data_IF_116938673207
#
_entry.id   IF_116938673207
#
_cell.length_a   1.000
_cell.length_b   1.000
_cell.length_c   1.000
_cell.angle_alpha   90.00
_cell.angle_beta   90.00
_cell.angle_gamma   90.00
#
_symmetry.space_group_name_H-M   'P 1'
#
loop_
_entity.id
_entity.type
_entity.pdbx_description
1 polymer ?
#
# COMPACT_ATOMS: atom_id res chain seq x y z
N UNK A 1 23.36 -11.06 5.21
CA UNK A 1 22.97 -10.57 4.11
C UNK A 1 23.95 -9.36 3.94
N UNK A 2 24.72 -9.38 2.49
CA UNK A 2 25.49 -8.12 2.16
C UNK A 2 24.79 -6.98 1.83
N UNK A 3 23.94 -6.82 1.47
CA UNK A 3 23.46 -5.71 0.74
C UNK A 3 22.43 -5.09 1.60
N UNK A 4 22.02 -5.44 3.09
CA UNK A 4 21.63 -4.83 4.03
C UNK A 4 21.19 -2.94 3.75
N UNK A 5 22.70 -2.50 3.96
CA UNK A 5 22.75 -1.42 3.75
C UNK A 5 21.74 -0.43 2.64
N UNK A 6 21.57 -1.09 1.61
CA UNK A 6 20.56 -0.22 0.77
C UNK A 6 19.10 -0.50 0.90
N UNK A 7 18.71 -1.28 2.35
CA UNK A 7 17.97 -0.55 3.31
C UNK A 7 17.19 0.61 3.37
N UNK A 8 18.25 0.91 3.97
CA UNK A 8 17.83 2.49 4.67
C UNK A 8 17.25 3.55 3.61
N UNK A 9 16.38 4.05 4.03
CA UNK A 9 15.16 4.75 3.43
C UNK A 9 16.24 6.58 3.36
N UNK A 10 16.94 6.72 4.11
CA UNK A 10 17.51 8.02 3.91
C UNK A 10 18.75 7.89 2.71
N UNK A 11 18.99 6.76 2.30
CA UNK A 11 19.86 6.69 0.97
C UNK A 11 18.94 7.32 -0.47
N UNK A 12 17.38 7.38 0.24
CA UNK A 12 16.43 7.98 -1.51
C UNK A 12 15.81 9.21 -0.71
N UNK A 13 16.43 10.02 -0.95
CA UNK A 13 15.53 11.30 -0.60
C UNK A 13 14.57 11.69 -1.89
N UNK A 14 14.44 10.88 -3.23
CA UNK A 14 13.52 11.12 -4.17
C UNK A 14 13.38 9.82 -4.54
N UNK A 15 11.61 9.34 -5.11
CA UNK A 15 11.37 8.66 -5.83
C UNK A 15 11.08 7.33 -4.47
N UNK A 16 11.70 7.60 -2.60
CA UNK A 16 12.23 6.60 -1.98
C UNK A 16 10.59 5.41 -2.20
N UNK A 17 9.60 5.63 -2.46
CA UNK A 17 8.78 4.26 -1.98
C UNK A 17 9.38 3.53 -3.69
N UNK A 18 9.56 3.93 -4.32
CA UNK A 18 9.97 2.97 -5.71
C UNK A 18 11.93 1.91 -5.22
N UNK A 19 12.23 3.01 -4.89
CA UNK A 19 13.20 2.63 -4.78
C UNK A 19 13.88 1.68 -3.20
N UNK A 20 12.84 1.71 -2.51
CA UNK A 20 12.94 0.85 -1.26
C UNK A 20 12.61 -0.33 -1.45
N UNK A 21 11.14 -0.39 -2.54
CA UNK A 21 10.79 -1.58 -2.77
C UNK A 21 11.59 -2.31 -3.68
N UNK A 22 12.59 -1.97 -4.27
CA UNK A 22 13.28 -2.51 -5.40
C UNK A 22 14.84 -3.11 -4.36
N UNK A 23 15.15 -2.21 -3.89
CA UNK A 23 16.01 -2.32 -2.46
C UNK A 23 15.40 -3.71 -1.57
N UNK A 24 14.26 -3.97 -1.57
CA UNK A 24 13.69 -5.02 -0.61
C UNK A 24 13.64 -6.44 -1.07
N UNK A 25 13.26 -5.69 -2.99
CA UNK A 25 13.31 -7.14 -4.03
C UNK A 25 15.16 -7.70 -3.60
N UNK A 26 15.69 -6.89 -3.92
CA UNK A 26 17.65 -7.37 -4.00
C UNK A 26 17.83 -8.07 -2.42
N UNK A 27 17.37 -7.55 -1.68
CA UNK A 27 17.77 -8.05 -0.25
C UNK A 27 17.05 -9.20 0.07
N UNK A 28 15.90 -9.60 -0.60
CA UNK A 28 14.92 -10.56 -0.31
C UNK A 28 15.61 -11.84 -0.86
N UNK A 29 15.83 -11.62 -2.33
CA UNK A 29 16.41 -12.26 -3.50
C UNK A 29 18.22 -12.75 -2.68
N UNK A 30 18.39 -12.38 -2.16
CA UNK A 30 19.95 -12.60 -1.58
C UNK A 30 19.69 -13.38 -0.64
N UNK A 31 18.68 -13.33 0.52
CA UNK A 31 18.14 -14.00 1.21
C UNK A 31 17.42 -15.21 1.08
N UNK A 32 16.24 -15.52 0.05
CA UNK A 32 15.92 -16.22 -0.81
C UNK A 32 16.94 -17.74 -1.60
N UNK A 33 17.95 -16.62 -2.18
CA UNK A 33 19.01 -17.91 -2.46
C UNK A 33 20.01 -18.55 -1.62
N UNK A 34 19.87 -18.19 -0.51
CA UNK A 34 20.57 -18.88 0.52
C UNK A 34 20.18 -19.74 1.50
N UNK A 35 18.65 -19.90 1.64
CA UNK A 35 17.64 -20.32 2.06
C UNK A 35 16.14 -20.31 1.73
N UNK A 36 15.70 -21.10 1.12
CA UNK A 36 14.17 -20.98 0.74
C UNK A 36 13.23 -21.80 2.06
N UNK A 37 12.78 -20.88 2.95
CA UNK A 37 11.52 -21.64 3.67
C UNK A 37 10.43 -21.95 3.14
N UNK A 38 9.79 -23.06 4.09
CA UNK A 38 8.57 -23.38 3.50
C UNK A 38 7.24 -22.25 3.80
N UNK A 39 7.48 -21.11 4.63
CA UNK A 39 6.71 -20.29 4.81
C UNK A 39 7.41 -18.89 4.96
N UNK A 40 7.15 -17.66 3.93
CA UNK A 40 7.19 -16.45 4.33
C UNK A 40 6.81 -15.67 4.60
N UNK A 41 6.97 -15.07 6.26
CA UNK A 41 6.13 -13.80 6.44
C UNK A 41 6.67 -12.85 6.40
N UNK A 42 5.82 -11.61 5.95
CA UNK A 42 6.87 -10.55 6.02
C UNK A 42 5.97 -9.09 6.87
N UNK A 43 6.06 -8.72 8.04
CA UNK A 43 5.74 -7.84 9.03
C UNK A 43 6.61 -6.79 8.95
N UNK A 44 7.62 -6.33 8.39
CA UNK A 44 8.06 -5.13 7.93
C UNK A 44 7.74 -4.09 7.29
N UNK A 45 6.42 -4.50 5.95
CA UNK A 45 5.89 -4.00 5.11
C UNK A 45 6.93 -3.68 3.79
N UNK A 46 7.24 -5.00 3.86
CA UNK A 46 8.04 -5.01 2.74
C UNK A 46 7.02 -6.10 1.20
N UNK A 47 5.97 -5.75 1.57
CA UNK A 47 5.10 -6.94 0.13
C UNK A 47 5.59 -6.92 -1.29
N UNK A 48 7.33 -6.08 -1.45
CA UNK A 48 7.14 -6.42 -2.78
C UNK A 48 8.25 -7.56 -3.15
N UNK A 49 8.27 -8.33 -1.42
CA UNK A 49 9.41 -9.74 -2.11
C UNK A 49 7.96 -10.71 -1.69
N UNK A 50 7.30 -10.64 -1.51
CA UNK A 50 6.15 -12.15 -1.43
C UNK A 50 6.30 -12.52 -2.56
N UNK A 51 5.63 -11.88 -4.18
CA UNK A 51 5.95 -12.46 -4.97
C UNK A 51 7.33 -13.46 -5.48
N UNK A 52 8.13 -12.46 -5.08
CA UNK A 52 10.05 -13.28 -5.00
C UNK A 52 9.72 -14.54 -4.37
N UNK A 53 9.47 -14.35 -2.99
CA UNK A 53 9.35 -15.63 -1.79
C UNK A 53 7.84 -16.69 -2.74
N UNK A 54 7.03 -16.24 -3.55
CA UNK A 54 5.92 -17.17 -4.13
C UNK A 54 6.94 -17.79 -5.26
N UNK A 55 7.38 -17.30 -6.04
CA UNK A 55 8.09 -17.75 -7.59
C UNK A 55 9.43 -18.79 -6.70
N UNK A 56 10.39 -18.75 -5.62
CA UNK A 56 11.06 -19.54 -5.08
C UNK A 56 9.54 -20.75 -4.01
N UNK A 57 8.57 -20.80 -4.28
CA UNK A 57 7.74 -21.76 -3.69
C UNK A 57 7.99 -22.04 -2.41
N UNK A 58 7.57 -20.77 -1.46
CA UNK A 58 7.40 -20.62 -0.71
C UNK A 58 5.97 -20.07 -0.32
N UNK A 59 5.52 -20.70 1.02
CA UNK A 59 4.08 -20.23 1.75
C UNK A 59 3.89 -18.85 1.92
N UNK A 60 3.15 -17.91 1.65
CA UNK A 60 3.52 -16.40 1.97
C UNK A 60 2.31 -15.89 3.34
N UNK A 61 2.77 -15.16 4.07
CA UNK A 61 2.03 -14.51 4.80
C UNK A 61 2.59 -12.63 4.67
N UNK A 62 1.50 -12.05 5.47
CA UNK A 62 1.88 -10.70 5.77
C UNK A 62 0.72 -10.04 6.77
N UNK A 63 1.50 -9.31 7.86
CA UNK A 63 0.83 -8.37 8.92
C UNK A 63 1.07 -6.85 8.49
N UNK A 64 0.04 -6.13 8.39
CA UNK A 64 0.00 -4.96 7.57
C UNK A 64 -0.60 -4.08 8.62
N UNK A 65 0.56 -3.15 9.08
CA UNK A 65 -0.08 -2.10 10.27
C UNK A 65 -0.14 -0.56 9.80
N UNK A 66 0.83 -0.34 8.42
CA UNK A 66 0.71 0.85 7.85
C UNK A 66 0.72 0.83 6.02
N UNK A 67 -0.06 0.42 5.07
CA UNK A 67 -0.25 0.35 3.84
C UNK A 67 1.07 1.26 3.15
N UNK A 68 1.55 0.93 2.38
CA UNK A 68 2.81 1.56 1.91
C UNK A 68 1.82 2.34 0.85
N UNK A 69 0.86 2.46 0.22
CA UNK A 69 0.36 3.69 -0.17
C UNK A 69 -0.86 3.60 0.36
N UNK A 70 -1.74 4.89 0.74
CA UNK A 70 -2.96 4.55 1.22
C UNK A 70 -3.96 5.48 0.21
N UNK A 71 -5.10 5.23 0.06
CA UNK A 71 -5.94 5.72 -0.96
C UNK A 71 -6.59 7.09 -0.54
N UNK A 72 -6.13 7.86 0.66
CA UNK A 72 -6.12 9.11 0.59
C UNK A 72 -4.91 9.78 -0.01
N UNK A 73 -3.61 9.20 -0.06
CA UNK A 73 -2.92 9.59 -1.01
C UNK A 73 -2.94 9.87 -2.69
N UNK A 74 -3.38 8.56 -2.98
CA UNK A 74 -4.42 8.49 -4.63
C UNK A 74 -5.49 9.75 -4.61
N UNK A 75 -6.16 9.86 -3.59
CA UNK A 75 -6.85 10.73 -4.07
C UNK A 75 -6.69 12.13 -3.70
N UNK A 76 -5.79 12.67 -2.91
CA UNK A 76 -5.29 13.73 -3.13
C UNK A 76 -4.62 14.06 -4.13
N UNK A 77 -4.14 13.18 -4.65
CA UNK A 77 -3.14 13.15 -6.28
C UNK A 77 -4.24 13.35 -7.30
N UNK A 78 -5.28 12.61 -7.06
CA UNK A 78 -6.69 12.96 -7.92
C UNK A 78 -6.99 14.59 -7.90
N UNK A 79 -7.72 15.23 -6.61
CA UNK A 79 -8.06 16.44 -6.17
C UNK A 79 -7.13 17.63 -6.36
N UNK A 80 -6.08 17.31 -6.70
CA UNK A 80 -5.27 18.52 -7.04
C UNK A 80 -5.02 19.50 -5.85
N UNK A 81 -5.29 18.92 -4.24
CA UNK A 81 -5.39 19.78 -3.34
C UNK A 81 -3.81 20.53 -2.89
N UNK A 82 -3.97 21.91 -3.04
CA UNK A 82 -2.85 22.74 -2.56
C UNK A 82 -2.90 22.35 -1.31
N UNK A 83 -1.83 21.69 -0.70
CA UNK A 83 -1.40 22.24 0.68
C UNK A 83 -0.43 23.48 0.42
N UNK A 84 -1.20 24.59 1.22
CA UNK A 84 -0.78 25.76 0.92
C UNK A 84 0.29 26.46 1.04
N UNK A 85 1.40 25.48 0.33
CA UNK A 85 3.37 26.27 0.54
C UNK A 85 3.86 25.77 -0.57
N UNK A 86 3.34 25.74 -1.90
CA UNK A 86 4.15 24.96 -3.07
C UNK A 86 4.24 26.00 -4.08
N UNK A 87 5.46 26.80 -3.98
CA UNK A 87 5.49 28.18 -5.09
C UNK A 87 5.25 27.39 -6.25
N UNK A 88 4.59 27.34 -7.28
CA UNK A 88 5.00 27.38 -8.82
C UNK A 88 5.56 26.14 -9.02
N UNK A 89 5.13 24.81 -9.05
CA UNK A 89 5.29 23.44 -9.70
C UNK A 89 4.60 23.74 -10.78
N UNK A 90 4.93 23.66 -12.20
CA UNK A 90 4.39 23.57 -13.27
C UNK A 90 3.65 22.51 -13.50
N UNK A 91 2.32 22.14 -14.83
CA UNK A 91 1.25 21.16 -14.63
C UNK A 91 2.04 19.72 -15.21
N UNK A 92 3.20 20.00 -15.47
CA UNK A 92 3.95 18.89 -15.63
C UNK A 92 4.35 17.92 -14.77
N UNK A 93 4.79 18.73 -13.58
CA UNK A 93 5.30 18.06 -12.76
C UNK A 93 4.46 17.31 -12.01
N UNK A 94 3.46 17.99 -11.25
CA UNK A 94 2.01 17.36 -11.33
C UNK A 94 1.67 16.36 -11.72
N UNK A 95 1.50 16.17 -13.42
CA UNK A 95 0.83 14.83 -13.87
C UNK A 95 1.87 13.86 -13.58
N UNK A 96 3.38 14.09 -13.63
CA UNK A 96 4.38 13.12 -13.63
C UNK A 96 4.02 12.32 -12.03
N UNK A 97 3.82 13.48 -11.13
CA UNK A 97 4.03 12.61 -9.56
C UNK A 97 2.37 11.92 -9.62
N UNK A 98 1.34 12.43 -10.44
CA UNK A 98 0.07 11.37 -10.55
C UNK A 98 0.06 10.32 -11.17
N UNK A 99 0.91 10.15 -12.45
CA UNK A 99 1.28 9.03 -12.97
C UNK A 99 2.37 8.06 -12.45
N UNK A 100 3.36 8.50 -11.49
CA UNK A 100 4.26 7.70 -10.65
C UNK A 100 3.36 7.06 -9.48
N UNK A 101 2.37 7.63 -8.85
CA UNK A 101 1.41 6.98 -8.07
C UNK A 101 0.65 6.35 -8.15
N UNK A 102 0.27 6.53 -9.53
CA UNK A 102 -0.92 5.30 -10.18
C UNK A 102 -0.14 4.50 -10.47
N UNK A 103 1.22 4.02 -11.02
CA UNK A 103 2.17 3.10 -11.42
C UNK A 103 2.09 2.46 -10.46
N UNK A 104 2.69 3.30 -9.62
CA UNK A 104 3.20 2.38 -8.16
C UNK A 104 2.06 1.74 -7.27
N UNK A 105 0.60 2.39 -7.18
CA UNK A 105 -0.34 2.29 -6.61
C UNK A 105 -0.85 0.17 -7.30
N UNK A 106 -1.36 0.27 -9.04
CA UNK A 106 -1.06 -1.17 -9.68
C UNK A 106 -0.30 -1.87 -9.39
N UNK A 107 1.16 -1.67 -9.06
CA UNK A 107 2.39 -2.22 -8.96
C UNK A 107 1.62 -2.95 -7.21
N UNK A 108 1.43 -2.08 -6.38
CA UNK A 108 1.35 -2.58 -5.06
C UNK A 108 0.07 -3.41 -4.87
N UNK A 109 -1.18 -3.13 -5.86
CA UNK A 109 -2.49 -3.73 -6.11
C UNK A 109 -1.62 -5.32 -6.47
N UNK A 110 -0.80 -5.41 -7.51
CA UNK A 110 -0.03 -6.71 -7.87
C UNK A 110 -0.07 -7.49 -6.88
N UNK A 111 1.42 -6.92 -6.32
CA UNK A 111 2.08 -7.75 -5.47
C UNK A 111 0.87 -8.40 -4.21
N UNK A 112 0.24 -7.83 -3.76
CA UNK A 112 -0.85 -8.48 -2.79
C UNK A 112 -1.26 -9.06 -2.85
N UNK A 113 -1.34 -9.69 -4.61
CA UNK A 113 -2.11 -10.94 -5.17
C UNK A 113 -1.20 -11.83 -4.66
N UNK A 114 0.09 -12.15 -4.43
CA UNK A 114 0.79 -12.89 -3.89
C UNK A 114 0.94 -13.42 -2.42
N UNK A 115 -0.08 -12.50 -0.96
CA UNK A 115 -0.34 -12.65 -0.20
C UNK A 115 -1.44 -14.16 0.49
N UNK A 116 -0.73 -15.47 0.56
CA UNK A 116 -1.74 -15.91 0.98
C UNK A 116 -2.56 -16.05 1.87
N UNK A 117 -2.16 -15.08 3.36
CA UNK A 117 -2.44 -15.08 4.31
C UNK A 117 -2.59 -13.49 4.77
N UNK A 118 -3.53 -12.23 4.97
CA UNK A 118 -2.84 -10.78 5.21
C UNK A 118 -3.79 -11.16 6.27
N UNK A 119 -3.12 -10.22 7.40
CA UNK A 119 -3.34 -9.68 9.10
C UNK A 119 -3.35 -8.36 9.02
N UNK A 120 -4.29 -7.57 9.39
CA UNK A 120 -4.07 -6.35 9.32
C UNK A 120 -4.41 -5.60 10.79
N UNK A 121 -3.74 -4.47 11.42
CA UNK A 121 -3.76 -4.04 12.58
C UNK A 121 -5.46 -3.38 13.26
N UNK A 122 -5.99 -3.20 11.76
CA UNK A 122 -7.53 -2.69 12.49
C UNK A 122 -8.61 -3.04 10.76
N UNK A 123 -9.51 -2.58 11.13
CA UNK A 123 -10.61 -2.81 10.12
C UNK A 123 -10.32 -1.48 9.51
N UNK A 124 -10.14 -0.55 9.79
CA UNK A 124 -9.85 0.34 8.04
C UNK A 124 -8.91 -0.21 7.34
N UNK A 125 -7.60 -0.40 8.17
CA UNK A 125 -6.23 -1.23 7.10
C UNK A 125 -6.83 -1.94 6.47
N UNK A 126 -8.03 -2.88 7.20
CA UNK A 126 -8.50 -4.09 6.02
C UNK A 126 -8.72 -3.70 4.77
N UNK A 127 -10.18 -2.94 5.07
CA UNK A 127 -10.85 -2.45 3.80
C UNK A 127 -10.22 -1.32 3.01
N UNK A 128 -9.15 -0.97 3.40
CA UNK A 128 -7.52 -0.24 2.54
C UNK A 128 -7.07 -1.19 2.01
N UNK A 129 -6.81 -2.09 2.58
CA UNK A 129 -5.77 -3.22 1.52
C UNK A 129 -7.29 -3.95 0.63
N UNK A 130 -8.16 -4.26 1.10
CA UNK A 130 -8.93 -5.08 -0.03
C UNK A 130 -9.79 -4.12 -0.73
N UNK A 131 -9.57 -2.78 -0.87
CA UNK A 131 -9.88 -2.10 -1.81
C UNK A 131 -8.67 -2.27 -3.27
N UNK A 132 -7.19 -2.10 -2.39
CA UNK A 132 -6.10 -2.09 -3.36
C UNK A 132 -5.64 -3.49 -3.98
N UNK A 133 -5.48 -4.11 -2.99
CA UNK A 133 -5.07 -5.44 -3.35
C UNK A 133 -5.56 -6.12 -4.58
N UNK A 134 -4.82 -6.76 -5.60
CA UNK A 134 -5.44 -7.67 -6.28
C UNK A 134 -6.36 -9.25 -5.86
N UNK A 135 -6.07 -9.45 -4.64
CA UNK A 135 -6.42 -10.68 -4.41
C UNK A 135 -7.62 -10.49 -4.10
N UNK A 136 -8.28 -9.58 -3.17
CA UNK A 136 -9.67 -8.88 -3.11
C UNK A 136 -10.72 -8.64 -4.23
N UNK A 137 -9.97 -8.21 -5.65
CA UNK A 137 -10.81 -8.04 -6.57
C UNK A 137 -11.62 -9.14 -7.22
N UNK A 138 -10.70 -10.52 -7.13
CA UNK A 138 -11.20 -11.47 -7.50
C UNK A 138 -12.23 -12.64 -6.74
N UNK A 139 -11.84 -12.59 -5.74
CA UNK A 139 -12.33 -13.13 -4.36
C UNK A 139 -13.70 -12.67 -3.78
N UNK A 140 -13.40 -11.31 -4.14
CA UNK A 140 -14.95 -10.39 -3.71
C UNK A 140 -15.28 -9.32 -4.37
N UNK A 141 -16.09 -9.98 -5.56
CA UNK A 141 -17.07 -8.83 -6.19
C UNK A 141 -17.65 -8.36 -5.86
N UNK A 142 -18.01 -8.83 -5.13
CA UNK A 142 -19.43 -7.72 -4.19
C UNK A 142 -19.51 -6.99 -3.27
N UNK A 143 -18.12 -6.65 -2.75
CA UNK A 143 -17.40 -5.92 -1.42
C UNK A 143 -17.32 -4.28 -2.16
N UNK A 144 -17.28 -4.31 -3.52
CA UNK A 144 -17.50 -2.99 -4.03
C UNK A 144 -18.35 -2.38 -4.26
N UNK A 145 -19.90 -2.73 -4.05
CA UNK A 145 -21.44 -2.72 -3.71
C UNK A 145 -21.98 -2.24 -2.71
N UNK A 146 -21.24 -2.37 -1.82
CA UNK A 146 -21.73 -2.11 -0.07
C UNK A 146 -21.81 -0.86 0.41
N UNK A 147 -20.67 -0.31 -0.03
CA UNK A 147 -19.80 1.08 0.31
C UNK A 147 -20.88 2.34 0.08
N UNK A 148 -21.34 2.53 -0.85
CA UNK A 148 -22.64 3.82 -1.16
C UNK A 148 -23.60 4.03 -0.31
N UNK A 149 -23.94 3.04 0.88
CA UNK A 149 -25.07 2.92 1.68
C UNK A 149 -24.12 3.71 3.59
N UNK A 150 -23.36 2.98 3.91
CA UNK A 150 -23.00 3.01 4.69
C UNK A 150 -22.57 4.37 5.23
N UNK A 151 -22.43 5.63 4.71
CA UNK A 151 -21.95 6.64 5.26
C UNK A 151 -22.99 7.66 5.49
N UNK A 152 -24.28 7.46 5.03
CA UNK A 152 -25.19 8.42 5.78
C UNK A 152 -26.20 8.28 6.61
N UNK A 153 -25.44 7.19 7.50
CA UNK A 153 -25.95 7.22 8.71
C UNK A 153 -25.08 7.61 10.04
N UNK A 154 -24.02 7.92 9.77
CA UNK A 154 -23.17 8.80 10.86
C UNK A 154 -23.28 10.21 10.90
N UNK A 155 -24.42 11.16 9.84
CA UNK A 155 -24.33 12.64 9.82
C UNK A 155 -25.50 12.57 10.41
N UNK A 156 -26.53 12.28 11.31
CA UNK A 156 -27.59 12.59 11.57
C UNK A 156 -27.52 12.99 13.30
N UNK A 157 -26.36 12.61 14.20
CA UNK A 157 -26.63 12.81 15.74
C UNK A 157 -25.26 13.96 16.10
N UNK A 158 -25.60 15.38 15.86
CA UNK A 158 -24.78 16.07 16.52
C UNK A 158 -25.62 17.40 16.32
N UNK A 159 -25.88 17.49 17.40
CA UNK A 159 -26.89 19.25 17.21
C UNK A 159 -28.02 19.03 17.46
N UNK A 160 -28.89 19.90 18.65
CA UNK A 160 -28.07 20.64 20.23
C UNK A 160 -29.61 20.69 21.13
N UNK A 161 -29.01 20.51 22.34
CA UNK A 161 -29.87 21.39 23.27
C UNK A 161 -29.48 23.04 23.04
N UNK A 162 -30.70 23.82 23.77
CA UNK A 162 -30.46 24.79 24.06
C UNK A 162 -32.21 24.99 24.90
N UNK A 163 -32.14 26.21 25.66
CA UNK A 163 -33.25 26.39 26.49
C UNK A 163 -34.07 27.40 26.06
N UNK A 164 -35.34 27.50 26.22
CA UNK A 164 -36.03 28.60 26.19
C UNK A 164 -37.74 28.29 26.23
#
# INVERSE_FOLDING_TARGET
LKRTAVLDPARYPRFTLILQSLSSLVVGAEALYKLVPGVYIDTCGVPFVLPLARFFGCKTACYVHYPVISTDMLQRVKDRRQMYNNRSTGLVQSHLKRCYYKLFALMYGCVGSFAQVCMTNSSWTRAHIEKIWWKYWWTNPRGLATEGSADAEKAGDGGGGGGG
#
